data_IF_185886767069
#
_entry.id   IF_185886767069
#
_cell.length_a   1.000
_cell.length_b   1.000
_cell.length_c   1.000
_cell.angle_alpha   90.00
_cell.angle_beta   90.00
_cell.angle_gamma   90.00
#
_symmetry.space_group_name_H-M   'P 1'
#
loop_
_entity.id
_entity.type
_entity.pdbx_description
1 polymer ?
#
# COMPACT_ATOMS: atom_id res chain seq x y z
N UNK A 1 8.87 23.86 -47.39
CA UNK A 1 8.66 22.67 -48.71
C UNK A 1 9.68 21.97 -47.75
N UNK A 2 9.21 20.91 -47.97
CA UNK A 2 9.87 19.54 -47.28
C UNK A 2 9.41 18.31 -48.09
N UNK A 3 10.90 17.85 -48.69
CA UNK A 3 10.73 16.58 -49.29
C UNK A 3 9.71 15.62 -49.05
N UNK A 4 9.09 14.73 -50.21
CA UNK A 4 8.03 13.97 -50.38
C UNK A 4 9.02 12.90 -50.40
N UNK A 5 9.90 12.36 -50.00
CA UNK A 5 11.41 11.73 -50.52
C UNK A 5 11.24 10.16 -49.04
N UNK A 6 11.08 10.66 -48.08
CA UNK A 6 11.03 9.68 -46.92
C UNK A 6 9.86 9.14 -46.98
N UNK A 7 8.67 9.00 -47.41
CA UNK A 7 7.79 8.23 -47.17
C UNK A 7 7.55 6.92 -48.13
N UNK A 8 8.79 6.79 -49.27
CA UNK A 8 8.61 5.53 -49.72
C UNK A 8 9.36 4.42 -49.60
N UNK A 9 9.91 4.31 -48.24
CA UNK A 9 10.55 3.25 -47.76
C UNK A 9 9.93 2.28 -46.79
N UNK A 10 9.05 1.98 -46.93
CA UNK A 10 7.64 1.50 -45.73
C UNK A 10 6.57 0.75 -46.35
N UNK A 11 6.31 0.42 -47.80
CA UNK A 11 5.54 -0.07 -48.17
C UNK A 11 6.48 -1.15 -49.43
N UNK A 12 7.14 -2.01 -49.17
CA UNK A 12 7.58 -3.51 -49.97
C UNK A 12 8.06 -4.71 -48.72
N UNK A 13 7.67 -4.98 -47.98
CA UNK A 13 7.50 -5.88 -47.45
C UNK A 13 6.39 -6.74 -46.82
N UNK A 14 5.06 -6.96 -48.10
CA UNK A 14 3.87 -7.38 -47.82
C UNK A 14 3.96 -8.44 -49.26
N UNK A 15 4.23 -9.57 -49.39
CA UNK A 15 3.94 -10.35 -50.33
C UNK A 15 4.75 -11.56 -50.06
N UNK A 16 4.84 -12.49 -49.10
CA UNK A 16 4.73 -14.05 -48.83
C UNK A 16 4.82 -14.18 -47.29
N UNK A 17 3.31 -14.52 -47.09
CA UNK A 17 2.63 -15.33 -46.05
C UNK A 17 2.18 -16.41 -46.79
N UNK A 18 2.68 -17.54 -46.69
CA UNK A 18 1.94 -18.77 -47.06
C UNK A 18 0.58 -19.27 -45.96
N UNK A 19 -0.52 -18.92 -46.15
CA UNK A 19 -1.85 -18.93 -45.63
C UNK A 19 -1.54 -20.25 -44.80
N UNK A 20 -1.51 -20.69 -43.44
CA UNK A 20 -1.37 -21.45 -42.55
C UNK A 20 -3.09 -21.66 -41.87
N UNK A 21 -3.82 -22.22 -42.18
CA UNK A 21 -5.02 -22.55 -41.47
C UNK A 21 -4.71 -22.38 -39.59
N UNK A 22 -4.92 -21.42 -39.56
CA UNK A 22 -4.91 -21.22 -37.67
C UNK A 22 -6.28 -22.39 -37.30
N UNK A 23 -6.05 -23.13 -36.42
CA UNK A 23 -7.20 -23.34 -35.90
C UNK A 23 -7.70 -22.50 -34.44
N UNK A 24 -8.28 -22.10 -34.48
CA UNK A 24 -8.67 -21.21 -33.34
C UNK A 24 -9.09 -21.96 -31.84
N UNK A 25 -7.85 -21.93 -31.69
CA UNK A 25 -7.95 -22.61 -30.37
C UNK A 25 -7.93 -21.77 -29.34
N UNK A 26 -9.66 -21.22 -28.76
CA UNK A 26 -10.24 -20.61 -27.84
C UNK A 26 -10.02 -21.35 -26.51
N UNK A 27 -9.03 -20.82 -25.92
CA UNK A 27 -8.47 -21.83 -24.55
C UNK A 27 -9.40 -20.89 -23.84
N UNK A 28 -10.86 -20.95 -23.79
CA UNK A 28 -11.63 -21.59 -22.29
C UNK A 28 -10.99 -23.20 -21.70
N UNK A 29 -10.43 -22.75 -21.29
CA UNK A 29 -9.93 -24.01 -19.84
C UNK A 29 -11.42 -24.41 -19.74
N UNK A 30 -12.49 -25.43 -20.31
CA UNK A 30 -13.12 -25.89 -19.74
C UNK A 30 -12.47 -26.51 -18.48
N UNK A 31 -13.21 -25.52 -17.13
CA UNK A 31 -12.72 -26.91 -15.89
C UNK A 31 -13.28 -28.08 -16.29
N UNK A 32 -12.55 -28.95 -16.84
CA UNK A 32 -12.95 -30.68 -16.69
C UNK A 32 -13.16 -30.87 -15.63
N UNK A 33 -14.14 -30.82 -14.60
CA UNK A 33 -15.07 -31.03 -13.67
C UNK A 33 -15.14 -32.50 -13.83
N UNK A 34 -14.50 -33.27 -13.02
CA UNK A 34 -13.98 -34.58 -12.40
C UNK A 34 -15.19 -35.30 -13.31
N UNK A 35 -16.10 -35.48 -14.50
CA UNK A 35 -16.89 -36.77 -14.95
C UNK A 35 -16.07 -37.82 -15.33
N UNK A 36 -15.55 -38.15 -14.14
CA UNK A 36 -14.76 -39.37 -14.63
C UNK A 36 -16.28 -40.78 -14.21
N UNK A 37 -17.22 -41.28 -14.90
CA UNK A 37 -17.99 -41.93 -14.47
C UNK A 37 -17.13 -42.72 -13.68
N UNK A 38 -18.65 -43.33 -12.98
CA UNK A 38 -18.45 -44.28 -11.88
C UNK A 38 -17.88 -45.42 -11.94
N UNK A 39 -16.38 -46.30 -11.80
CA UNK A 39 -16.34 -47.31 -12.46
C UNK A 39 -17.20 -48.73 -12.53
N UNK A 40 -17.68 -49.31 -13.53
CA UNK A 40 -18.25 -50.38 -13.35
C UNK A 40 -17.82 -51.60 -12.89
N UNK A 41 -18.16 -52.69 -12.33
CA UNK A 41 -18.12 -53.68 -12.30
C UNK A 41 -17.25 -54.66 -13.48
N UNK A 42 -15.67 -54.97 -13.23
CA UNK A 42 -14.72 -55.57 -14.16
C UNK A 42 -13.93 -54.07 -14.67
N UNK A 43 -14.89 -52.75 -14.59
CA UNK A 43 -13.67 -52.02 -14.91
C UNK A 43 -12.65 -51.48 -14.42
N UNK A 44 -11.64 -51.41 -15.09
CA UNK A 44 -10.22 -50.80 -14.63
C UNK A 44 -9.67 -51.13 -12.79
N UNK A 45 -8.63 -50.97 -12.98
CA UNK A 45 -7.60 -51.42 -11.63
C UNK A 45 -8.34 -50.40 -10.23
N UNK A 46 -9.23 -49.64 -10.41
CA UNK A 46 -9.35 -49.00 -9.00
C UNK A 46 -10.45 -49.65 -8.59
N UNK A 47 -11.31 -50.66 -8.75
CA UNK A 47 -12.24 -52.07 -8.45
C UNK A 47 -11.10 -53.14 -7.90
N UNK A 48 -10.12 -53.43 -8.61
CA UNK A 48 -9.35 -54.62 -8.28
C UNK A 48 -8.77 -54.16 -6.95
N UNK A 49 -8.64 -55.08 -5.99
CA UNK A 49 -7.82 -54.86 -4.23
C UNK A 49 -6.78 -56.07 -5.21
N UNK A 50 -5.94 -55.07 -5.79
CA UNK A 50 -4.77 -56.19 -6.41
C UNK A 50 -3.50 -55.51 -5.91
N UNK A 51 -2.53 -56.56 -5.07
CA UNK A 51 -1.24 -55.86 -3.90
C UNK A 51 -0.28 -55.79 -4.57
N UNK A 52 -0.53 -56.12 -6.59
CA UNK A 52 0.74 -56.07 -7.41
C UNK A 52 0.77 -54.60 -7.74
N UNK A 53 0.19 -53.60 -7.71
CA UNK A 53 -0.10 -51.73 -8.21
C UNK A 53 0.77 -51.30 -8.06
N UNK A 54 1.68 -50.83 -8.59
CA UNK A 54 2.66 -49.70 -8.61
C UNK A 54 2.13 -48.32 -7.93
N UNK A 55 2.87 -47.97 -6.80
CA UNK A 55 2.25 -46.91 -6.50
C UNK A 55 2.28 -46.05 -7.41
N UNK A 56 1.81 -44.31 -7.56
CA UNK A 56 1.65 -43.55 -8.21
C UNK A 56 3.31 -43.08 -8.12
N UNK A 57 3.71 -42.74 -8.87
CA UNK A 57 5.57 -41.86 -9.34
C UNK A 57 5.16 -40.84 -8.42
N UNK A 58 5.76 -40.67 -7.70
CA UNK A 58 5.96 -39.22 -6.48
C UNK A 58 6.63 -38.33 -7.49
N UNK A 59 7.22 -38.67 -8.58
CA UNK A 59 7.55 -37.77 -9.77
C UNK A 59 6.57 -36.72 -10.34
N UNK A 60 5.16 -37.77 -9.95
CA UNK A 60 4.29 -36.62 -10.55
C UNK A 60 3.50 -35.38 -9.48
N UNK A 61 3.77 -35.87 -8.24
CA UNK A 61 3.85 -35.04 -6.71
C UNK A 61 4.50 -33.98 -6.23
N UNK A 62 5.54 -33.89 -7.36
CA UNK A 62 6.91 -32.71 -7.00
C UNK A 62 6.57 -31.35 -7.37
N UNK A 63 7.03 -30.49 -6.49
CA UNK A 63 6.78 -29.00 -6.68
C UNK A 63 6.22 -28.04 -7.53
N UNK A 64 5.20 -28.36 -7.93
CA UNK A 64 4.56 -28.11 -9.63
C UNK A 64 4.11 -26.17 -9.35
N UNK A 65 4.28 -25.89 -7.78
CA UNK A 65 4.02 -24.44 -7.61
C UNK A 65 5.61 -23.77 -7.43
N UNK A 66 6.73 -23.88 -7.78
CA UNK A 66 7.92 -23.91 -8.39
C UNK A 66 7.73 -22.39 -9.02
N UNK A 67 7.05 -23.02 -10.05
CA UNK A 67 7.03 -21.27 -11.05
C UNK A 67 5.95 -20.66 -10.45
N UNK A 68 4.98 -20.42 -9.76
CA UNK A 68 4.03 -19.63 -9.61
C UNK A 68 4.29 -18.90 -8.09
N UNK A 69 4.99 -19.76 -7.06
CA UNK A 69 5.49 -19.24 -5.92
C UNK A 69 6.05 -18.03 -5.97
N UNK A 70 7.26 -17.35 -6.84
CA UNK A 70 7.71 -16.34 -6.98
C UNK A 70 6.95 -15.26 -7.28
N UNK A 71 5.82 -15.54 -8.31
CA UNK A 71 4.88 -14.66 -8.37
C UNK A 71 3.86 -14.36 -7.48
N UNK A 72 3.77 -15.27 -6.27
CA UNK A 72 2.83 -15.42 -5.27
C UNK A 72 3.46 -14.46 -4.29
N UNK A 73 4.81 -14.18 -4.13
CA UNK A 73 5.81 -13.84 -3.01
C UNK A 73 5.44 -12.25 -3.39
N UNK A 74 5.99 -11.98 -4.79
CA UNK A 74 5.88 -10.86 -5.14
C UNK A 74 4.72 -10.37 -5.31
N UNK A 75 3.46 -10.29 -5.34
CA UNK A 75 2.50 -9.63 -5.28
C UNK A 75 2.36 -9.88 -3.82
N UNK A 76 2.40 -10.88 -2.94
CA UNK A 76 2.08 -10.09 -1.91
C UNK A 76 3.14 -9.42 -1.05
N UNK A 77 4.22 -9.31 -1.94
CA UNK A 77 5.21 -7.78 -1.34
C UNK A 77 5.39 -6.92 -1.39
N UNK A 78 4.57 -6.62 -2.70
CA UNK A 78 4.01 -5.21 -3.21
C UNK A 78 2.65 -5.27 -2.07
N UNK A 79 1.68 -6.04 -1.97
CA UNK A 79 0.69 -5.57 -1.03
C UNK A 79 0.77 -5.15 -0.06
N UNK A 80 2.16 -5.93 1.13
CA UNK A 80 2.78 -5.96 2.52
C UNK A 80 3.27 -4.33 2.21
N UNK A 81 4.20 -3.97 1.29
CA UNK A 81 4.59 -2.45 1.27
C UNK A 81 3.57 -1.28 1.23
N UNK A 82 2.29 -1.53 0.39
CA UNK A 82 1.44 -1.23 0.17
C UNK A 82 0.38 -0.67 1.41
N UNK A 83 0.12 -1.56 1.89
CA UNK A 83 -0.44 -1.60 3.61
C UNK A 83 0.37 -0.82 4.35
N UNK A 84 1.37 -1.29 4.55
CA UNK A 84 2.09 -0.56 5.61
C UNK A 84 2.91 1.50 5.19
N UNK A 85 2.79 2.06 3.98
CA UNK A 85 2.27 2.75 3.31
C UNK A 85 1.17 3.71 3.57
N UNK A 86 -0.02 2.64 3.48
CA UNK A 86 -1.20 3.33 3.44
C UNK A 86 -1.32 3.78 4.70
N UNK A 87 -0.90 3.00 6.15
CA UNK A 87 -0.83 3.04 7.43
C UNK A 87 -0.50 4.44 8.00
N UNK A 88 0.78 4.17 7.47
CA UNK A 88 1.77 5.72 7.61
C UNK A 88 1.14 6.71 7.07
N UNK A 89 0.31 6.77 5.80
CA UNK A 89 -0.43 8.30 5.08
C UNK A 89 -1.64 8.81 6.13
N UNK A 90 -2.11 7.41 6.71
CA UNK A 90 -3.01 7.66 7.70
C UNK A 90 -3.32 8.13 9.04
N UNK A 91 -2.06 8.02 9.22
CA UNK A 91 -1.34 8.29 10.69
C UNK A 91 -1.66 9.48 11.27
N UNK A 92 -1.99 9.56 12.69
CA UNK A 92 -2.33 11.26 13.21
C UNK A 92 -1.01 12.38 12.82
N UNK A 93 0.23 12.10 12.99
CA UNK A 93 1.38 12.53 12.87
C UNK A 93 1.41 13.23 11.34
N UNK A 94 0.88 12.45 10.31
CA UNK A 94 0.87 12.89 8.49
C UNK A 94 0.08 14.00 8.61
N UNK A 95 -1.24 13.63 9.44
CA UNK A 95 -2.43 14.78 8.15
C UNK A 95 -2.05 15.90 10.05
N UNK A 96 -1.47 15.84 10.64
CA UNK A 96 -1.40 17.16 11.66
C UNK A 96 0.01 18.13 11.13
N UNK A 97 0.70 17.24 11.02
CA UNK A 97 2.09 17.83 9.87
C UNK A 97 2.00 18.68 8.88
N UNK A 98 1.16 18.12 8.19
CA UNK A 98 0.03 19.01 6.82
C UNK A 98 -0.85 19.57 7.14
N UNK A 99 -1.55 19.81 8.43
CA UNK A 99 -2.53 21.14 8.57
C UNK A 99 -1.51 22.00 9.25
N UNK A 100 -0.06 21.85 9.70
CA UNK A 100 0.77 22.35 10.55
C UNK A 100 1.50 23.72 9.30
N UNK A 101 2.01 22.68 8.27
CA UNK A 101 2.17 23.58 7.26
C UNK A 101 1.19 24.61 6.46
N UNK A 102 -0.01 23.83 6.62
CA UNK A 102 -0.83 24.87 5.90
C UNK A 102 -1.00 26.24 6.84
N UNK A 103 -1.43 26.61 7.89
CA UNK A 103 -1.27 27.31 8.90
C UNK A 103 -0.02 28.59 9.01
N UNK A 104 1.24 27.46 8.50
CA UNK A 104 2.44 28.44 8.92
C UNK A 104 2.91 29.56 7.81
N UNK A 105 2.93 30.93 7.79
CA UNK A 105 3.19 31.44 7.16
C UNK A 105 4.69 31.45 6.31
N UNK A 106 5.34 30.97 6.90
CA UNK A 106 6.62 30.56 6.04
C UNK A 106 6.71 29.47 4.96
N UNK A 107 5.69 28.20 5.32
CA UNK A 107 5.51 27.30 4.36
C UNK A 107 4.59 28.09 3.39
N UNK A 108 3.60 28.52 3.40
CA UNK A 108 2.90 29.57 2.68
C UNK A 108 3.33 30.39 1.86
N UNK A 109 4.17 31.12 1.94
CA UNK A 109 5.41 31.78 1.24
C UNK A 109 5.75 30.90 0.30
N UNK A 110 6.50 30.28 0.36
CA UNK A 110 7.09 29.34 -0.37
C UNK A 110 6.69 28.27 -1.09
N UNK A 111 5.47 27.51 -0.63
CA UNK A 111 4.84 26.73 -1.32
C UNK A 111 3.22 27.45 -2.05
N UNK A 112 2.66 28.40 -1.54
CA UNK A 112 1.50 29.38 -1.76
C UNK A 112 0.39 28.03 -0.82
N UNK A 113 -0.62 28.65 -1.37
CA UNK A 113 -1.72 28.10 -0.79
C UNK A 113 -2.24 27.03 -1.07
N UNK A 114 -3.01 26.30 -0.31
CA UNK A 114 -4.01 24.92 -0.85
C UNK A 114 -2.78 23.99 -0.76
N UNK A 115 -1.88 23.30 0.40
CA UNK A 115 -1.16 22.43 0.52
C UNK A 115 -1.46 21.17 0.69
N UNK A 116 -1.03 20.40 -0.31
CA UNK A 116 -1.84 18.91 -0.28
C UNK A 116 -0.49 18.11 -0.69
N UNK A 117 -0.82 16.69 -0.54
CA UNK A 117 -0.34 15.71 -0.97
C UNK A 117 0.26 16.28 -2.24
N UNK A 118 1.61 15.32 -3.19
CA UNK A 118 2.15 15.94 -4.54
C UNK A 118 1.27 14.59 -5.41
N UNK A 119 0.86 13.80 -4.84
CA UNK A 119 0.63 12.10 -5.44
C UNK A 119 -0.41 11.83 -4.73
N UNK A 120 -1.78 11.17 -5.38
CA UNK A 120 -2.68 10.50 -4.77
C UNK A 120 -2.31 9.22 -3.80
N UNK A 121 -1.12 8.53 -3.94
CA UNK A 121 -1.15 7.68 -3.41
C UNK A 121 0.44 8.49 -2.74
N UNK A 122 0.79 9.16 -1.53
CA UNK A 122 1.83 9.46 -1.46
C UNK A 122 2.53 8.71 -0.59
N UNK A 123 4.52 8.59 -0.88
CA UNK A 123 5.13 7.67 -0.23
C UNK A 123 6.02 8.35 0.86
N UNK A 124 5.47 7.60 2.09
CA UNK A 124 6.26 8.17 3.42
C UNK A 124 7.51 7.65 3.70
N UNK A 125 8.46 8.08 3.28
CA UNK A 125 9.94 7.25 3.73
C UNK A 125 9.69 7.71 4.80
N UNK A 126 11.39 6.76 5.80
CA UNK A 126 11.13 6.96 7.12
C UNK A 126 10.89 6.19 7.72
N UNK A 127 10.94 6.26 9.47
CA UNK A 127 10.41 5.36 10.76
C UNK A 127 9.40 6.56 10.88
N UNK A 128 8.60 5.29 11.24
CA UNK A 128 7.20 6.29 11.97
C UNK A 128 7.00 4.56 13.43
N UNK A 129 7.65 4.88 14.07
CA UNK A 129 7.44 3.89 15.28
C UNK A 129 6.73 5.17 17.09
N UNK A 130 5.56 5.15 16.76
CA UNK A 130 4.76 6.27 17.90
C UNK A 130 4.89 5.29 19.05
N UNK A 131 5.25 3.62 19.53
CA UNK A 131 5.13 3.02 20.84
C UNK A 131 6.77 3.59 20.83
N UNK A 132 7.72 3.10 20.21
CA UNK A 132 9.21 3.78 20.54
C UNK A 132 9.72 4.94 20.36
N UNK A 133 8.70 5.79 20.36
CA UNK A 133 8.78 7.17 20.78
C UNK A 133 10.23 7.87 19.60
N UNK A 134 9.94 7.58 18.33
CA UNK A 134 10.67 7.99 17.26
C UNK A 134 10.28 7.73 16.25
N UNK A 135 10.48 8.83 15.43
CA UNK A 135 9.84 9.21 14.45
C UNK A 135 10.14 10.38 13.52
N UNK A 136 10.79 9.66 12.21
CA UNK A 136 11.57 10.43 11.34
C UNK A 136 11.03 9.73 10.08
N UNK A 137 9.82 11.06 9.21
CA UNK A 137 9.46 10.79 8.28
C UNK A 137 9.23 12.12 7.45
N UNK A 138 9.23 11.55 6.02
CA UNK A 138 9.67 12.38 4.99
C UNK A 138 8.59 11.78 3.70
N UNK A 139 8.16 12.99 3.18
CA UNK A 139 7.04 13.22 2.13
C UNK A 139 6.71 14.45 1.51
N UNK A 140 6.51 14.29 0.47
CA UNK A 140 6.37 15.35 -0.93
C UNK A 140 4.73 16.12 -0.75
N UNK A 141 5.28 17.50 -0.79
CA UNK A 141 4.06 18.47 -0.60
C UNK A 141 3.92 19.03 -2.30
N UNK A 142 2.61 19.35 -2.35
CA UNK A 142 2.72 20.32 -3.04
C UNK A 142 1.72 21.57 -2.91
N UNK A 143 2.06 22.88 -3.59
CA UNK A 143 0.91 24.09 -2.90
C UNK A 143 0.71 24.34 -4.46
N UNK A 144 -0.04 25.39 -4.57
CA UNK A 144 -0.37 26.61 -5.40
C UNK A 144 1.19 26.83 -6.59
N UNK A 145 2.24 27.35 -5.89
CA UNK A 145 3.46 27.87 -6.71
C UNK A 145 4.41 26.77 -7.00
N UNK A 146 4.04 25.61 -5.80
CA UNK A 146 5.03 24.44 -6.51
C UNK A 146 5.12 23.32 -5.07
N UNK A 147 6.49 22.28 -5.35
CA UNK A 147 6.25 21.52 -4.58
C UNK A 147 7.15 21.27 -3.74
N UNK A 148 7.58 20.61 -2.75
CA UNK A 148 8.78 20.52 -1.77
C UNK A 148 8.59 19.00 -0.99
N UNK A 149 9.86 18.72 -0.65
CA UNK A 149 9.93 17.67 0.33
C UNK A 149 9.76 18.13 1.63
N UNK A 150 9.03 17.40 2.57
CA UNK A 150 8.72 18.28 4.31
C UNK A 150 9.47 16.95 4.84
N UNK A 151 10.04 17.19 5.83
CA UNK A 151 11.03 16.63 6.64
C UNK A 151 10.49 16.99 7.82
N UNK A 152 9.81 15.87 8.70
CA UNK A 152 9.51 15.70 10.46
C UNK A 152 10.35 15.03 10.99
N UNK A 153 10.77 15.26 12.45
CA UNK A 153 11.82 14.69 13.43
C UNK A 153 11.26 14.90 14.53
N UNK A 154 11.02 13.54 15.12
CA UNK A 154 10.30 13.73 16.98
C UNK A 154 10.76 12.58 17.24
N UNK A 155 11.33 12.85 18.62
CA UNK A 155 11.59 12.02 19.88
C UNK A 155 11.29 12.18 20.78
N UNK A 156 10.74 10.93 21.82
CA UNK A 156 10.24 11.12 23.18
C UNK A 156 11.29 10.21 24.17
N UNK A 157 11.99 10.83 25.14
CA UNK A 157 12.75 10.63 25.62
C UNK A 157 12.68 9.31 26.74
N UNK A 158 11.62 9.19 27.45
CA UNK A 158 10.97 8.10 28.08
C UNK A 158 9.04 7.99 27.71
N UNK A 159 8.97 6.61 28.03
CA UNK A 159 7.40 6.88 27.87
C UNK A 159 6.36 7.27 28.04
N UNK A 160 6.72 7.96 29.43
CA UNK A 160 5.58 9.10 29.90
C UNK A 160 6.84 10.67 29.65
N UNK A 161 7.52 10.95 28.82
CA UNK A 161 7.59 12.07 28.61
C UNK A 161 6.88 12.95 27.52
N UNK A 162 6.38 14.01 26.87
CA UNK A 162 5.85 14.21 25.68
C UNK A 162 6.84 14.05 24.36
N UNK A 163 6.63 14.35 23.26
CA UNK A 163 7.08 14.15 21.98
C UNK A 163 8.05 15.67 21.93
N UNK A 164 9.23 15.62 21.95
CA UNK A 164 10.02 16.88 21.80
C UNK A 164 9.98 16.84 19.42
N UNK A 165 9.54 17.92 18.82
CA UNK A 165 10.17 17.84 17.89
C UNK A 165 11.65 18.65 17.56
N UNK A 166 12.40 17.20 16.81
CA UNK A 166 13.72 17.84 16.66
C UNK A 166 14.26 18.46 15.35
N UNK A 167 13.25 18.37 14.62
CA UNK A 167 13.64 18.59 13.19
C UNK A 167 11.89 18.84 12.52
N UNK A 168 11.57 20.10 12.04
CA UNK A 168 10.87 20.55 10.87
C UNK A 168 11.01 21.35 10.08
N UNK A 169 11.30 20.22 8.41
CA UNK A 169 11.84 21.61 7.76
C UNK A 169 11.07 20.97 6.16
N UNK A 170 11.53 22.47 5.31
CA UNK A 170 10.78 22.00 4.38
C UNK A 170 12.21 21.90 3.52
N UNK A 171 12.15 20.83 2.05
CA UNK A 171 13.28 21.23 1.01
C UNK A 171 12.43 21.46 -0.38
N UNK A 172 12.74 22.67 -0.93
CA UNK A 172 12.19 23.16 -2.38
C UNK A 172 12.75 22.62 -3.47
N UNK A 173 12.08 22.42 -4.23
CA UNK A 173 12.64 21.71 -5.80
C UNK A 173 13.96 22.33 -6.15
N UNK A 174 14.08 23.36 -5.79
CA UNK A 174 15.20 23.95 -6.26
C UNK A 174 16.82 23.59 -5.46
N UNK A 175 16.36 22.77 -3.61
CA UNK A 175 17.22 22.38 -3.12
C UNK A 175 17.59 23.36 -1.89
N UNK A 176 16.91 24.23 -1.56
CA UNK A 176 16.78 25.09 -0.79
C UNK A 176 16.14 24.33 0.41
N UNK A 177 16.55 24.75 1.70
CA UNK A 177 16.31 24.17 3.14
C UNK A 177 16.04 24.82 3.71
N UNK A 178 14.70 25.37 4.08
CA UNK A 178 14.20 26.04 5.50
C UNK A 178 12.93 25.46 6.17
N UNK A 179 13.98 26.01 7.94
CA UNK A 179 13.50 24.95 8.92
C UNK A 179 12.12 26.05 9.46
N UNK A 180 11.36 25.24 9.52
CA UNK A 180 9.83 25.89 10.09
C UNK A 180 9.68 25.87 11.45
N UNK A 181 10.79 25.31 12.06
CA UNK A 181 11.12 25.32 13.85
C UNK A 181 11.20 26.95 14.70
N UNK A 182 11.71 27.44 13.57
CA UNK A 182 11.86 29.21 14.29
C UNK A 182 11.29 29.62 14.92
N UNK A 183 9.87 29.60 14.62
CA UNK A 183 8.35 30.58 15.09
C UNK A 183 8.27 29.83 16.59
N UNK A 184 8.55 28.24 16.88
CA UNK A 184 7.84 28.12 18.36
C UNK A 184 7.53 27.04 17.82
N UNK A 185 7.18 25.78 18.11
CA UNK A 185 6.95 23.99 18.15
C UNK A 185 5.21 24.49 17.99
N UNK A 186 4.43 23.86 16.81
CA UNK A 186 3.18 24.08 16.89
C UNK A 186 2.49 22.30 17.58
N UNK A 187 3.43 21.71 17.66
CA UNK A 187 3.40 20.12 17.66
C UNK A 187 3.17 19.36 18.99
N UNK A 188 3.33 20.68 20.11
CA UNK A 188 3.37 21.05 21.98
C UNK A 188 1.93 20.09 22.42
N UNK A 189 1.44 20.56 22.09
CA UNK A 189 -0.19 20.53 22.56
C UNK A 189 -1.06 19.35 21.77
N UNK A 190 -0.35 18.94 20.31
CA UNK A 190 -1.04 17.77 19.33
C UNK A 190 0.06 16.44 19.73
N UNK A 191 0.74 16.55 20.01
CA UNK A 191 1.51 15.38 20.43
C UNK A 191 1.47 14.54 21.85
N UNK A 192 1.36 15.84 22.59
CA UNK A 192 0.57 15.48 23.99
C UNK A 192 -0.78 14.83 24.42
N UNK A 193 -0.75 13.96 25.06
CA UNK A 193 -1.86 12.83 25.85
C UNK A 193 -3.30 13.54 25.22
N UNK A 194 -3.53 14.72 25.39
CA UNK A 194 -4.89 15.30 25.28
C UNK A 194 -5.54 14.74 24.01
N UNK A 195 -5.01 14.43 22.48
CA UNK A 195 -5.80 13.80 21.55
C UNK A 195 -6.16 12.70 21.35
N UNK A 196 -5.41 11.64 22.20
CA UNK A 196 -5.91 10.50 22.20
C UNK A 196 -7.07 10.22 23.76
N UNK A 197 -6.87 10.62 24.91
CA UNK A 197 -7.82 10.72 25.81
C UNK A 197 -8.63 11.50 25.42
N UNK A 198 -9.16 12.41 24.94
CA UNK A 198 -10.08 13.06 24.31
C UNK A 198 -10.95 12.08 23.32
N UNK A 199 -10.15 11.08 23.08
CA UNK A 199 -11.25 9.95 22.13
C UNK A 199 -11.49 9.02 22.64
N UNK A 200 -10.36 8.31 23.70
CA UNK A 200 -10.93 7.29 24.94
C UNK A 200 -11.89 7.80 25.59
N UNK A 201 -12.22 8.55 26.38
CA UNK A 201 -12.58 9.28 26.76
C UNK A 201 -14.47 9.26 26.57
N UNK A 202 -14.93 9.85 24.72
CA UNK A 202 -16.16 9.78 24.62
C UNK A 202 -16.70 8.07 23.83
N UNK A 203 -15.65 7.61 24.08
CA UNK A 203 -15.87 6.05 23.94
C UNK A 203 -15.71 5.24 25.36
N UNK A 204 -15.29 5.54 26.28
CA UNK A 204 -16.06 5.15 27.52
C UNK A 204 -17.13 5.65 27.83
N UNK A 205 -17.20 6.87 27.94
CA UNK A 205 -18.51 7.06 28.36
C UNK A 205 -20.00 6.81 27.27
N UNK A 206 -19.42 6.35 25.75
CA UNK A 206 -21.08 5.74 25.15
C UNK A 206 -21.08 4.14 25.11
N UNK A 207 -20.26 4.04 25.68
CA UNK A 207 -20.62 1.92 26.13
C UNK A 207 -21.33 1.85 27.68
N UNK A 208 -22.01 3.20 28.01
CA UNK A 208 -22.81 3.16 29.53
C UNK A 208 -24.21 2.48 29.45
N UNK A 209 -24.59 2.53 28.02
CA UNK A 209 -26.25 2.52 27.78
C UNK A 209 -26.84 1.36 27.47
N UNK A 210 -26.38 0.32 27.25
CA UNK A 210 -27.09 -0.67 26.89
C UNK A 210 -27.15 -1.96 28.67
N UNK A 211 -28.30 -1.66 28.33
CA UNK A 211 -29.02 -3.12 29.51
C UNK A 211 -29.32 -2.56 30.86
N UNK A 212 -29.93 -1.85 31.55
CA UNK A 212 -30.83 -2.14 33.24
C UNK A 212 -31.74 -2.80 32.45
N UNK A 213 -32.30 -4.21 32.80
CA UNK A 213 -32.68 -5.28 32.86
C UNK A 213 -33.36 -4.77 34.19
N UNK A 214 -34.68 -4.08 34.59
CA UNK A 214 -34.82 -3.92 35.94
C UNK A 214 -35.23 -5.62 36.56
N UNK A 215 -34.72 -4.71 37.81
CA UNK A 215 -34.91 -5.46 39.20
C UNK A 215 -36.48 -5.76 39.63
N UNK A 216 -36.84 -6.83 38.46
CA UNK A 216 -38.44 -7.54 38.88
C UNK A 216 -38.60 -8.62 37.86
N UNK A 217 -37.99 -9.85 38.97
CA UNK A 217 -39.13 -11.12 38.10
C UNK A 217 -38.93 -11.99 39.81
N UNK A 218 -40.09 -12.03 40.56
CA UNK A 218 -40.19 -13.00 41.91
C UNK A 218 -40.00 -14.54 40.85
#
# INVERSE_FOLDING_TARGET
MLSRLVQRRLAASLRNCKTTPSPSTSSRSIQRRWITPAPKPGDGPLMSRRADRELPEISQVRFRWGRTLPIFLAIVSVCSISIFNYQKTSSPIVSSTLYALRTNTRARAILGDDIYFKHQIPWIRGQMNQMQGRINIYFTVKGTRGWATMRFASHRPSSRSLFETTEWSLTTADGEWVDLLDGGDPFRGLLGDDGLAAMEEDDLHATRGYRQQGALNK
#
